data_IF_562894850263
#
_entry.id   IF_562894850263
#
_cell.length_a   1.000
_cell.length_b   1.000
_cell.length_c   1.000
_cell.angle_alpha   90.00
_cell.angle_beta   90.00
_cell.angle_gamma   90.00
#
_symmetry.space_group_name_H-M   'P 1'
#
loop_
_entity.id
_entity.type
_entity.pdbx_description
1 polymer ?
#
# COMPACT_ATOMS: atom_id res chain seq x y z
N UNK A 1 -66.86 51.27 -3.10
CA UNK A 1 -65.59 52.73 -3.09
C UNK A 1 -64.85 51.96 -3.93
N UNK A 2 -64.49 52.64 -5.44
CA UNK A 2 -63.47 52.94 -6.34
C UNK A 2 -62.59 51.42 -6.31
N UNK A 3 -62.04 50.95 -7.30
CA UNK A 3 -61.67 51.15 -8.82
C UNK A 3 -60.21 51.01 -8.41
N UNK A 4 -59.07 50.45 -9.55
CA UNK A 4 -58.60 50.28 -10.29
C UNK A 4 -57.54 48.91 -10.47
N UNK A 5 -57.97 47.56 -11.67
CA UNK A 5 -56.94 47.45 -12.60
C UNK A 5 -55.72 47.68 -12.51
N UNK A 6 -55.11 46.34 -13.45
CA UNK A 6 -54.10 45.84 -13.62
C UNK A 6 -52.78 45.45 -14.13
N UNK A 7 -52.10 44.91 -14.85
CA UNK A 7 -51.29 44.13 -14.25
C UNK A 7 -49.62 44.50 -14.75
N UNK A 8 -48.67 43.93 -14.16
CA UNK A 8 -46.76 44.05 -14.75
C UNK A 8 -46.31 42.44 -14.61
N UNK A 9 -46.64 41.88 -15.78
CA UNK A 9 -45.39 41.20 -15.76
C UNK A 9 -43.94 41.34 -16.01
N UNK A 10 -43.03 40.77 -15.71
CA UNK A 10 -41.58 41.06 -15.52
C UNK A 10 -41.25 39.65 -15.38
N UNK A 11 -40.79 38.66 -16.33
CA UNK A 11 -39.63 38.11 -17.42
C UNK A 11 -38.60 37.59 -16.29
N UNK A 12 -38.45 36.32 -16.79
CA UNK A 12 -37.26 35.09 -16.56
C UNK A 12 -36.30 36.07 -17.72
N UNK A 13 -35.10 35.90 -16.62
CA UNK A 13 -33.79 35.18 -17.25
C UNK A 13 -33.91 33.32 -16.92
N UNK A 14 -33.84 32.52 -17.72
CA UNK A 14 -33.73 31.57 -17.76
C UNK A 14 -32.08 31.40 -17.96
N UNK A 15 -31.65 31.58 -17.31
CA UNK A 15 -30.33 30.73 -17.15
C UNK A 15 -29.44 31.05 -15.66
N UNK A 16 -28.62 30.06 -15.34
CA UNK A 16 -27.85 29.62 -14.15
C UNK A 16 -28.15 29.36 -12.90
N UNK A 17 -28.67 27.80 -13.03
CA UNK A 17 -29.22 27.25 -11.71
C UNK A 17 -28.99 25.79 -11.78
N UNK A 18 -28.32 25.34 -12.57
CA UNK A 18 -28.13 24.23 -13.39
C UNK A 18 -26.78 22.85 -13.16
N UNK A 19 -26.57 23.56 -11.95
CA UNK A 19 -25.03 23.23 -11.97
C UNK A 19 -24.33 23.12 -10.26
N UNK A 20 -24.73 22.45 -9.34
CA UNK A 20 -24.78 22.46 -8.40
C UNK A 20 -25.05 21.00 -7.55
N UNK A 21 -26.00 20.16 -8.24
CA UNK A 21 -26.32 18.94 -7.86
C UNK A 21 -25.19 17.27 -8.29
N UNK A 22 -24.34 17.89 -9.20
CA UNK A 22 -23.78 16.10 -9.90
C UNK A 22 -22.62 16.67 -9.34
N UNK A 23 -22.12 16.97 -8.03
CA UNK A 23 -20.88 16.93 -7.02
C UNK A 23 -20.92 15.89 -6.10
N UNK A 24 -21.36 15.10 -5.80
CA UNK A 24 -21.48 13.84 -4.58
C UNK A 24 -21.04 12.41 -4.98
N UNK A 25 -20.35 12.41 -6.14
CA UNK A 25 -19.49 11.18 -6.65
C UNK A 25 -17.99 11.43 -6.73
N UNK A 26 -17.28 12.08 -5.52
CA UNK A 26 -15.99 11.61 -4.84
C UNK A 26 -15.68 10.50 -4.18
N UNK A 27 -16.15 9.45 -4.82
CA UNK A 27 -15.59 8.15 -4.28
C UNK A 27 -14.41 8.42 -3.88
N UNK A 28 -14.10 8.07 -2.57
CA UNK A 28 -13.03 7.98 -1.86
C UNK A 28 -12.48 6.41 -1.93
N UNK A 29 -11.57 6.80 -2.57
CA UNK A 29 -10.37 5.64 -2.91
C UNK A 29 -9.22 5.55 -1.81
N UNK A 30 -10.35 5.07 -0.72
CA UNK A 30 -9.49 4.94 1.15
C UNK A 30 -8.75 3.85 0.45
N UNK A 31 -7.47 3.99 -0.06
CA UNK A 31 -6.47 2.60 -0.48
C UNK A 31 -6.32 2.58 1.31
N UNK A 32 -6.85 1.05 1.48
CA UNK A 32 -6.52 0.80 3.16
C UNK A 32 -5.00 0.87 3.58
N UNK A 33 -5.29 1.71 4.24
CA UNK A 33 -4.12 1.94 5.32
C UNK A 33 -2.63 1.35 5.24
N UNK A 34 -1.81 1.24 4.31
CA UNK A 34 -0.80 0.32 4.42
C UNK A 34 0.23 0.60 5.23
N UNK A 35 0.76 -0.26 6.53
CA UNK A 35 1.42 0.44 7.31
C UNK A 35 3.73 0.00 7.13
N UNK A 36 3.92 0.57 6.92
CA UNK A 36 5.85 0.57 6.28
C UNK A 36 6.14 0.74 7.79
N UNK A 37 7.19 -0.37 7.91
CA UNK A 37 7.82 -0.75 8.48
C UNK A 37 9.86 -0.87 7.99
N UNK A 38 10.26 -0.06 8.74
CA UNK A 38 11.81 0.31 8.46
C UNK A 38 11.86 1.69 7.46
N UNK A 39 13.25 1.97 7.16
CA UNK A 39 13.46 3.48 6.50
C UNK A 39 13.15 3.68 5.03
N UNK A 40 13.26 2.51 4.10
CA UNK A 40 13.13 2.69 2.74
C UNK A 40 12.56 1.37 2.60
N UNK A 41 11.33 2.19 1.76
CA UNK A 41 10.48 1.30 0.66
C UNK A 41 11.28 1.85 -0.73
N UNK A 42 12.34 1.17 -1.13
CA UNK A 42 12.95 1.34 -2.63
C UNK A 42 12.11 1.05 -3.57
N UNK A 43 12.47 2.25 -4.59
CA UNK A 43 11.89 1.53 -6.14
C UNK A 43 12.49 0.23 -6.69
N UNK A 44 12.36 -0.76 -6.15
CA UNK A 44 13.38 -1.99 -6.01
C UNK A 44 12.20 -3.02 -7.24
N UNK A 45 13.46 -3.76 -8.26
CA UNK A 45 12.86 -4.21 -9.16
C UNK A 45 12.03 -5.06 -8.47
N UNK A 46 10.59 -6.02 -8.95
CA UNK A 46 9.79 -6.68 -8.51
C UNK A 46 10.65 -8.22 -8.80
N UNK A 47 10.73 -8.97 -7.99
CA UNK A 47 11.10 -10.22 -8.05
C UNK A 47 10.64 -11.24 -7.87
N UNK A 48 10.57 -12.24 -8.08
CA UNK A 48 9.93 -13.60 -7.11
C UNK A 48 11.23 -14.23 -6.30
N UNK A 49 10.95 -15.63 -5.36
CA UNK A 49 12.08 -15.87 -4.81
C UNK A 49 13.23 -16.65 -5.23
N UNK A 50 11.97 -17.29 -6.55
CA UNK A 50 13.24 -18.56 -7.66
C UNK A 50 14.30 -17.65 -8.26
N UNK A 51 14.14 -16.47 -8.23
CA UNK A 51 14.61 -15.30 -8.96
C UNK A 51 15.81 -14.73 -8.16
N UNK A 52 16.11 -14.70 -7.10
CA UNK A 52 16.85 -14.42 -5.85
C UNK A 52 18.51 -14.56 -6.18
N UNK A 53 18.68 -15.92 -6.69
CA UNK A 53 20.14 -16.11 -6.79
C UNK A 53 20.87 -15.20 -7.70
N UNK A 54 20.27 -14.58 -8.71
CA UNK A 54 20.48 -14.33 -10.57
C UNK A 54 20.37 -12.27 -10.20
N UNK A 55 19.46 -12.18 -8.62
CA UNK A 55 19.34 -10.44 -8.50
C UNK A 55 20.28 -9.63 -8.47
N UNK A 56 20.85 -8.46 -8.88
CA UNK A 56 22.03 -7.92 -8.46
C UNK A 56 21.81 -6.58 -8.16
N UNK A 57 20.14 -6.21 -8.19
CA UNK A 57 19.91 -4.81 -7.40
C UNK A 57 19.10 -5.38 -6.32
N UNK A 58 18.58 -4.11 -5.56
CA UNK A 58 18.01 -3.83 -4.70
C UNK A 58 16.42 -4.36 -5.17
N UNK A 59 15.62 -5.59 -4.26
CA UNK A 59 14.58 -6.25 -4.73
C UNK A 59 13.31 -5.77 -3.97
N UNK A 60 12.28 -5.46 -4.59
CA UNK A 60 10.90 -5.99 -4.24
C UNK A 60 10.35 -7.27 -4.12
N UNK A 61 9.96 -7.85 -3.33
CA UNK A 61 9.15 -9.07 -2.80
C UNK A 61 7.85 -9.11 -2.49
N UNK A 62 7.02 -9.96 -3.62
CA UNK A 62 5.19 -10.21 -2.55
C UNK A 62 5.42 -10.84 -2.31
N UNK A 63 4.99 -11.24 -1.16
CA UNK A 63 3.91 -12.96 -0.61
C UNK A 63 3.79 -12.79 0.94
N UNK A 64 3.37 -13.84 1.34
CA UNK A 64 2.70 -14.19 2.78
C UNK A 64 3.61 -15.02 3.52
N UNK A 65 3.61 -13.86 4.81
CA UNK A 65 4.82 -14.47 5.73
C UNK A 65 4.10 -15.39 6.37
N UNK A 66 5.12 -17.03 6.66
CA UNK A 66 4.48 -18.03 6.72
C UNK A 66 4.85 -18.17 8.22
N UNK A 67 6.25 -17.86 8.98
CA UNK A 67 6.55 -17.68 10.36
C UNK A 67 7.26 -16.67 10.62
N UNK A 68 7.31 -16.52 11.52
CA UNK A 68 8.52 -15.15 12.24
C UNK A 68 9.33 -16.17 13.57
N UNK A 69 10.57 -15.42 13.85
CA UNK A 69 10.94 -15.77 15.21
C UNK A 69 10.37 -15.23 16.48
N UNK A 70 9.99 -16.28 17.08
CA UNK A 70 9.22 -15.93 18.56
C UNK A 70 9.69 -14.83 19.33
N UNK A 71 10.72 -14.93 19.44
CA UNK A 71 11.36 -13.90 20.38
C UNK A 71 11.35 -12.84 20.46
N UNK A 72 11.66 -12.23 19.20
CA UNK A 72 11.93 -10.99 18.70
C UNK A 72 11.29 -10.50 17.77
N UNK A 73 11.10 -11.20 16.83
CA UNK A 73 9.90 -11.20 15.24
C UNK A 73 11.58 -10.61 14.57
N UNK A 74 12.85 -10.51 14.63
CA UNK A 74 13.82 -10.04 14.06
C UNK A 74 14.46 -10.41 12.77
N UNK A 75 13.40 -11.59 12.22
CA UNK A 75 13.78 -12.31 11.17
C UNK A 75 11.78 -13.01 11.13
N UNK A 76 11.70 -13.03 9.50
CA UNK A 76 10.50 -13.88 9.12
C UNK A 76 10.68 -14.50 7.71
N UNK A 77 9.87 -15.67 7.58
CA UNK A 77 9.80 -16.54 6.39
C UNK A 77 8.63 -15.69 5.26
N UNK A 78 8.82 -15.71 4.05
CA UNK A 78 8.24 -15.16 3.21
C UNK A 78 8.11 -16.18 1.94
N UNK A 79 6.85 -16.48 1.64
CA UNK A 79 6.33 -17.12 0.75
C UNK A 79 5.93 -16.58 0.13
N UNK A 80 6.25 -17.05 -1.79
CA UNK A 80 5.70 -16.74 -3.13
C UNK A 80 5.39 -17.66 -3.90
N UNK A 81 4.65 -17.49 -5.26
CA UNK A 81 4.32 -18.74 -5.83
C UNK A 81 5.36 -19.79 -6.07
N UNK A 82 6.30 -19.29 -5.82
CA UNK A 82 8.15 -19.86 -6.38
C UNK A 82 8.89 -20.77 -5.55
N UNK A 83 8.45 -19.98 -4.20
CA UNK A 83 9.45 -21.07 -3.24
C UNK A 83 9.06 -19.81 -1.82
N UNK A 84 9.69 -20.61 -0.70
CA UNK A 84 10.16 -19.72 0.56
C UNK A 84 11.44 -18.95 0.66
N UNK A 85 11.95 -17.92 1.32
CA UNK A 85 13.13 -16.76 1.87
C UNK A 85 12.61 -16.55 2.88
N UNK A 86 14.20 -16.97 3.82
CA UNK A 86 13.96 -15.88 5.06
C UNK A 86 14.15 -14.44 4.73
N UNK A 87 14.21 -13.63 5.82
CA UNK A 87 14.08 -12.44 5.64
C UNK A 87 14.42 -12.32 6.57
N UNK A 88 15.83 -11.35 6.59
CA UNK A 88 16.50 -10.93 7.75
C UNK A 88 16.04 -9.55 8.09
N UNK A 89 15.10 -8.37 9.18
CA UNK A 89 14.95 -7.29 9.52
C UNK A 89 15.60 -6.77 10.24
N UNK A 90 16.65 -7.32 11.60
CA UNK A 90 17.14 -7.15 12.43
C UNK A 90 18.65 -6.18 12.12
N UNK A 91 19.17 -6.12 10.54
CA UNK A 91 20.13 -5.04 10.03
C UNK A 91 19.37 -3.66 9.60
N UNK A 92 18.38 -4.19 9.77
CA UNK A 92 17.49 -2.69 9.62
C UNK A 92 16.76 -1.74 10.53
N UNK A 93 17.02 -2.65 11.92
CA UNK A 93 16.64 -2.04 12.70
C UNK A 93 15.10 -1.87 13.21
N UNK A 94 14.28 -3.08 12.66
CA UNK A 94 12.59 -2.91 13.49
C UNK A 94 12.70 -3.96 13.29
N UNK A 95 11.20 -4.66 14.14
CA UNK A 95 11.01 -5.96 14.17
C UNK A 95 9.18 -6.19 13.40
N UNK A 96 8.88 -7.26 12.78
CA UNK A 96 7.85 -7.40 13.02
C UNK A 96 6.34 -8.20 13.82
N UNK A 97 6.62 -7.83 15.22
CA UNK A 97 5.99 -8.59 16.33
C UNK A 97 4.43 -8.40 15.83
N UNK A 98 4.02 -6.98 15.32
CA UNK A 98 2.52 -6.37 15.06
C UNK A 98 2.14 -7.30 13.94
N UNK A 99 2.73 -8.14 13.09
CA UNK A 99 2.46 -8.69 11.77
C UNK A 99 1.93 -9.84 12.24
N UNK A 100 1.11 -10.38 11.80
CA UNK A 100 0.05 -11.84 12.14
C UNK A 100 1.00 -12.84 11.06
N UNK A 101 0.73 -14.15 11.12
CA UNK A 101 1.63 -15.02 10.39
C UNK A 101 0.43 -15.39 9.34
N UNK A 102 0.41 -14.99 8.00
CA UNK A 102 -0.63 -15.10 6.83
C UNK A 102 -0.71 -14.20 6.19
N UNK A 103 0.10 -13.15 6.50
CA UNK A 103 -0.19 -11.66 6.15
C UNK A 103 0.47 -11.79 5.14
N UNK A 104 -0.18 -10.42 3.88
CA UNK A 104 0.66 -10.11 2.55
C UNK A 104 1.64 -9.48 3.16
N UNK A 105 2.95 -9.19 2.48
CA UNK A 105 3.91 -8.54 2.76
C UNK A 105 4.41 -8.20 0.93
N UNK A 106 4.81 -6.73 1.15
CA UNK A 106 5.88 -6.47 0.32
C UNK A 106 6.55 -6.20 0.94
N UNK A 107 7.90 -6.83 0.64
CA UNK A 107 9.67 -6.21 1.20
C UNK A 107 10.24 -5.97 0.21
N UNK A 108 11.36 -4.91 0.98
CA UNK A 108 12.14 -4.14 -0.31
C UNK A 108 13.70 -4.53 0.72
N UNK A 109 14.75 -4.56 -0.16
CA UNK A 109 15.83 -5.48 0.32
C UNK A 109 17.11 -5.83 -0.63
N UNK A 110 18.14 -6.45 -0.01
CA UNK A 110 18.91 -7.18 -0.70
C UNK A 110 18.99 -8.85 -0.33
N UNK A 111 19.21 -9.35 -1.49
CA UNK A 111 19.39 -10.94 -1.21
C UNK A 111 21.00 -11.08 -0.80
N UNK A 112 21.20 -12.02 0.35
CA UNK A 112 22.54 -12.28 0.53
C UNK A 112 22.97 -13.60 0.04
N UNK A 113 23.57 -13.76 -0.81
CA UNK A 113 23.75 -15.03 -1.58
C UNK A 113 24.54 -16.26 -0.44
N UNK A 114 25.23 -15.46 0.75
CA UNK A 114 25.78 -16.35 1.05
C UNK A 114 25.62 -16.93 2.47
N UNK A 115 24.56 -16.39 3.06
CA UNK A 115 23.58 -16.57 3.93
C UNK A 115 22.11 -17.18 3.24
N UNK A 116 21.81 -17.19 2.28
CA UNK A 116 20.74 -17.65 1.30
C UNK A 116 19.84 -16.76 1.65
N UNK A 117 19.21 -15.13 2.17
CA UNK A 117 18.14 -14.55 3.17
C UNK A 117 18.53 -12.79 2.09
N UNK A 118 17.03 -12.67 2.58
CA UNK A 118 17.03 -11.60 2.23
C UNK A 118 16.97 -10.36 3.29
N UNK A 119 18.06 -9.57 3.34
CA UNK A 119 18.07 -8.26 4.26
C UNK A 119 17.50 -7.62 3.81
N UNK A 120 15.92 -7.02 4.77
CA UNK A 120 14.83 -6.13 4.44
C UNK A 120 15.45 -4.38 4.99
N UNK A 121 15.71 -3.85 3.99
CA UNK A 121 15.75 -2.57 4.27
C UNK A 121 14.16 -1.44 4.42
N UNK A 122 12.77 -2.52 4.39
CA UNK A 122 11.49 -2.23 4.76
C UNK A 122 11.05 -3.44 4.36
N UNK A 123 9.84 -3.31 4.78
CA UNK A 123 8.21 -4.13 4.69
C UNK A 123 7.01 -3.17 5.08
N UNK A 124 6.11 -3.34 4.01
CA UNK A 124 4.94 -2.82 3.65
C UNK A 124 3.79 -3.94 4.09
N UNK A 125 2.60 -4.00 4.65
CA UNK A 125 1.49 -4.92 4.66
C UNK A 125 0.49 -4.36 5.40
#
# INVERSE_FOLDING_TARGET
MLLLQPPESVLFPKSLAALVLLGALVQGCQQAGSRLLGSKQAEAKPSTVAALKTATAPIALKGTMTDKCPTAACWFHLKDATGVVKVDVKAAGFTVTEIPNGAALQVSGRYNKETDEVEATGVRW
#
